data_IF_830834447600
#
_entry.id   IF_830834447600
#
_cell.length_a   1.000
_cell.length_b   1.000
_cell.length_c   1.000
_cell.angle_alpha   90.00
_cell.angle_beta   90.00
_cell.angle_gamma   90.00
#
_symmetry.space_group_name_H-M   'P 1'
#
loop_
_entity.id
_entity.type
_entity.pdbx_description
1 polymer ?
#
# COMPACT_ATOMS: atom_id res chain seq x y z
N UNK A 1 -29.49 31.83 38.58
CA UNK A 1 -28.02 31.60 37.94
C UNK A 1 -28.18 30.43 37.12
N UNK A 2 -27.74 30.86 35.91
CA UNK A 2 -28.43 29.90 34.52
C UNK A 2 -26.77 29.43 33.82
N UNK A 3 -26.24 28.03 34.75
CA UNK A 3 -25.12 27.34 33.98
C UNK A 3 -25.01 26.85 32.85
N UNK A 4 -24.65 28.91 31.93
CA UNK A 4 -24.03 27.98 30.29
C UNK A 4 -22.81 27.26 30.19
N UNK A 5 -23.26 25.83 29.93
CA UNK A 5 -22.64 24.67 29.52
C UNK A 5 -21.82 24.91 28.31
N UNK A 6 -20.62 25.45 27.82
CA UNK A 6 -19.47 25.58 27.33
C UNK A 6 -19.18 24.02 27.00
N UNK A 7 -19.98 23.73 25.86
CA UNK A 7 -19.47 22.62 24.91
C UNK A 7 -18.11 22.86 23.88
N UNK A 8 -17.40 22.48 24.83
CA UNK A 8 -15.75 22.32 23.75
C UNK A 8 -16.05 22.28 22.64
N UNK A 9 -15.42 23.15 21.49
CA UNK A 9 -15.51 23.15 20.27
C UNK A 9 -14.77 21.79 19.56
N UNK A 10 -13.97 21.45 20.30
CA UNK A 10 -12.94 20.18 20.17
C UNK A 10 -13.35 19.33 20.66
N UNK A 11 -14.37 18.91 21.26
CA UNK A 11 -15.09 17.67 21.86
C UNK A 11 -16.39 17.48 20.42
N UNK A 12 -16.81 18.66 20.11
CA UNK A 12 -17.80 18.56 18.84
C UNK A 12 -17.27 18.07 17.74
N UNK A 13 -15.87 18.24 17.58
CA UNK A 13 -15.51 18.35 16.61
C UNK A 13 -15.00 16.66 16.53
N UNK A 14 -14.72 16.36 17.24
CA UNK A 14 -14.17 15.02 17.77
C UNK A 14 -15.48 13.90 17.64
N UNK A 15 -16.64 14.15 18.24
CA UNK A 15 -17.69 13.70 18.21
C UNK A 15 -18.32 13.77 16.88
N UNK A 16 -18.43 14.81 16.43
CA UNK A 16 -18.89 14.45 14.64
C UNK A 16 -17.76 13.68 14.14
N UNK A 17 -16.89 14.05 13.89
CA UNK A 17 -16.00 13.24 13.14
C UNK A 17 -16.03 11.71 13.41
N UNK A 18 -16.17 11.08 14.71
CA UNK A 18 -16.77 9.73 15.32
C UNK A 18 -17.48 9.26 14.70
N UNK A 19 -18.67 10.15 14.60
CA UNK A 19 -20.02 10.01 13.84
C UNK A 19 -19.97 9.68 12.45
N UNK A 20 -19.24 10.33 11.84
CA UNK A 20 -19.48 10.09 10.24
C UNK A 20 -18.25 9.57 9.83
N UNK A 21 -17.24 9.26 10.55
CA UNK A 21 -16.49 7.68 10.72
C UNK A 21 -17.51 6.21 10.64
N UNK A 22 -18.56 6.35 11.60
CA UNK A 22 -19.63 5.26 12.01
C UNK A 22 -20.48 5.11 10.48
N UNK A 23 -20.86 6.49 9.77
CA UNK A 23 -22.08 6.43 8.74
C UNK A 23 -21.73 5.72 7.64
N UNK A 24 -20.40 5.54 7.44
CA UNK A 24 -19.85 5.35 5.66
C UNK A 24 -20.03 3.84 5.66
N UNK A 25 -20.63 2.74 4.75
CA UNK A 25 -20.05 1.65 4.92
C UNK A 25 -19.03 1.36 4.54
N UNK A 26 -17.85 0.76 4.87
CA UNK A 26 -16.66 0.29 4.51
C UNK A 26 -16.52 -1.67 4.00
N UNK A 27 -15.32 -1.64 3.49
CA UNK A 27 -15.44 -3.09 2.98
C UNK A 27 -14.73 -4.17 4.39
N UNK A 28 -15.43 -5.37 4.46
CA UNK A 28 -15.66 -6.01 5.50
C UNK A 28 -14.25 -6.12 6.88
N UNK A 29 -12.97 -6.08 6.29
CA UNK A 29 -11.62 -6.11 6.02
C UNK A 29 -11.21 -5.18 7.51
N UNK A 30 -12.37 -3.76 7.24
CA UNK A 30 -11.80 -2.65 7.55
C UNK A 30 -11.83 -2.32 9.51
N UNK A 31 -11.33 -2.65 10.53
CA UNK A 31 -11.43 -2.62 11.87
C UNK A 31 -11.81 -1.41 12.03
N UNK A 32 -13.47 -1.00 12.33
CA UNK A 32 -13.59 0.26 12.71
C UNK A 32 -12.78 1.20 14.03
N UNK A 33 -12.77 0.56 14.75
CA UNK A 33 -12.09 0.67 15.91
C UNK A 33 -10.24 1.00 15.84
N UNK A 34 -10.12 1.32 14.76
CA UNK A 34 -8.22 1.55 14.68
C UNK A 34 -8.67 2.63 13.37
N UNK A 35 -8.54 3.68 13.86
CA UNK A 35 -8.21 5.06 13.18
C UNK A 35 -7.79 5.42 11.96
N UNK A 36 -6.53 4.44 12.19
CA UNK A 36 -4.56 4.50 11.22
C UNK A 36 -5.40 3.80 9.84
N UNK A 37 -6.12 2.73 10.34
CA UNK A 37 -6.45 1.39 9.56
C UNK A 37 -7.65 1.93 8.55
N UNK A 38 -8.70 2.68 9.16
CA UNK A 38 -10.02 3.44 8.96
C UNK A 38 -9.73 4.72 7.78
N UNK A 39 -8.13 5.65 8.17
CA UNK A 39 -7.63 6.38 7.08
C UNK A 39 -7.35 6.16 6.31
N UNK A 40 -6.23 4.81 6.29
CA UNK A 40 -5.40 4.18 4.89
C UNK A 40 -6.79 3.59 3.98
N UNK A 41 -7.99 2.79 4.65
CA UNK A 41 -9.22 2.12 3.76
C UNK A 41 -9.89 3.61 2.76
N UNK A 42 -10.09 4.75 3.64
CA UNK A 42 -10.72 5.71 3.15
C UNK A 42 -9.93 6.82 2.05
N UNK A 43 -8.66 6.89 2.66
CA UNK A 43 -7.86 7.85 1.64
C UNK A 43 -6.95 7.53 0.53
N UNK A 44 -6.42 5.77 1.20
CA UNK A 44 -4.98 5.50 0.13
C UNK A 44 -5.48 4.60 -0.85
N UNK A 45 -6.12 3.28 0.24
CA UNK A 45 -6.40 1.96 -0.41
C UNK A 45 -7.57 1.80 -1.80
N UNK A 46 -6.84 1.59 -2.58
CA UNK A 46 -7.65 1.40 -4.40
C UNK A 46 -7.42 3.02 -5.06
N UNK A 47 -6.98 4.05 -4.08
CA UNK A 47 -6.67 5.15 -4.92
C UNK A 47 -5.49 5.11 -6.39
N UNK A 48 -5.62 5.12 -7.17
CA UNK A 48 -4.38 5.31 -8.52
C UNK A 48 -3.54 5.87 -8.00
N UNK A 49 -2.61 5.21 -8.14
CA UNK A 49 -1.14 5.69 -7.93
C UNK A 49 -0.10 5.65 -9.01
N UNK A 50 0.09 6.77 -9.64
CA UNK A 50 1.11 7.49 -10.64
C UNK A 50 2.40 7.78 -10.29
N UNK A 51 2.97 7.81 -9.26
CA UNK A 51 4.26 8.30 -9.14
C UNK A 51 4.66 7.39 -8.71
N UNK A 52 6.10 7.72 -9.00
CA UNK A 52 7.07 5.73 -9.35
C UNK A 52 7.45 5.60 -7.93
N UNK A 53 8.03 7.11 -6.81
CA UNK A 53 8.33 6.81 -5.43
C UNK A 53 7.17 6.06 -4.52
N UNK A 54 6.27 6.50 -4.88
CA UNK A 54 4.43 6.11 -3.90
C UNK A 54 4.64 4.09 -4.04
N UNK A 55 4.81 4.10 -5.52
CA UNK A 55 4.76 3.19 -6.23
C UNK A 55 5.87 1.81 -5.70
N UNK A 56 7.06 2.80 -5.85
CA UNK A 56 7.94 1.57 -5.19
C UNK A 56 7.86 1.53 -3.47
N UNK A 57 6.75 2.75 -2.79
CA UNK A 57 7.13 2.23 -1.92
C UNK A 57 5.83 1.42 -1.66
N UNK A 58 4.50 1.25 -1.81
CA UNK A 58 4.18 -0.19 -1.52
C UNK A 58 4.31 -1.05 -1.83
N UNK A 59 5.27 -1.62 -3.11
CA UNK A 59 6.25 -2.35 -3.48
C UNK A 59 6.90 -2.90 -1.76
N UNK A 60 7.69 -2.48 -1.43
CA UNK A 60 8.65 -2.55 -0.65
C UNK A 60 7.55 -3.08 0.75
N UNK A 61 6.74 -2.25 0.72
CA UNK A 61 5.69 -2.06 2.30
C UNK A 61 4.68 -3.59 1.98
N UNK A 62 4.47 -4.34 0.76
CA UNK A 62 3.76 -5.74 0.60
C UNK A 62 4.85 -6.75 0.51
N UNK A 63 5.89 -6.78 -0.02
CA UNK A 63 7.00 -7.04 0.52
C UNK A 63 7.26 -7.39 1.86
N UNK A 64 7.39 -6.45 2.52
CA UNK A 64 7.48 -6.74 3.94
C UNK A 64 6.21 -7.18 4.80
N UNK A 65 5.27 -7.30 4.31
CA UNK A 65 3.98 -7.73 4.71
C UNK A 65 3.66 -9.57 4.32
N UNK A 66 4.28 -10.23 3.59
CA UNK A 66 4.03 -10.89 3.35
C UNK A 66 4.43 -12.39 4.48
N UNK A 67 3.33 -12.79 5.08
CA UNK A 67 3.48 -13.82 6.09
C UNK A 67 3.14 -12.96 7.37
N UNK A 68 2.79 -11.74 7.46
CA UNK A 68 2.18 -10.88 8.61
C UNK A 68 1.13 -10.47 8.51
N UNK A 69 0.74 -9.90 9.00
CA UNK A 69 -0.83 -8.61 9.16
C UNK A 69 -0.06 -7.40 8.56
N UNK A 70 -1.20 -6.65 7.69
CA UNK A 70 -0.93 -5.28 7.06
C UNK A 70 -0.98 -4.21 8.11
N UNK A 71 -1.63 -4.30 9.45
CA UNK A 71 -1.39 -3.89 10.72
C UNK A 71 0.13 -3.52 11.24
N UNK A 72 0.73 -4.81 11.37
CA UNK A 72 1.92 -4.38 11.06
C UNK A 72 2.91 -3.39 10.68
N UNK A 73 2.63 -3.73 9.16
CA UNK A 73 3.56 -2.83 8.32
C UNK A 73 2.64 -1.38 8.33
N UNK A 74 1.30 -1.28 8.48
CA UNK A 74 0.96 0.39 8.88
C UNK A 74 1.42 0.83 10.23
N UNK A 75 1.40 0.48 10.78
CA UNK A 75 2.05 0.68 12.56
C UNK A 75 3.52 1.04 12.04
N UNK A 76 3.93 0.73 11.33
CA UNK A 76 5.95 1.07 10.85
C UNK A 76 6.07 1.69 10.07
N UNK A 77 5.01 2.34 9.23
CA UNK A 77 5.17 2.70 7.85
C UNK A 77 5.80 3.96 8.26
N UNK A 78 5.68 4.75 8.69
CA UNK A 78 6.50 5.84 9.07
C UNK A 78 8.07 5.68 9.65
N UNK A 79 8.51 5.00 9.98
CA UNK A 79 9.81 4.11 10.41
C UNK A 79 10.39 3.11 9.03
N UNK A 80 9.62 3.05 8.54
CA UNK A 80 10.12 2.36 6.68
C UNK A 80 10.41 3.89 5.83
N UNK A 81 9.60 4.87 6.03
CA UNK A 81 9.98 5.95 5.53
C UNK A 81 11.26 6.39 5.84
N UNK A 82 11.27 6.69 7.11
CA UNK A 82 12.80 6.74 7.31
C UNK A 82 13.79 5.72 7.21
N UNK A 83 14.18 4.98 7.11
CA UNK A 83 14.75 3.89 7.74
C UNK A 83 15.03 3.35 5.94
N UNK A 84 14.13 3.77 4.56
CA UNK A 84 14.61 4.00 3.24
C UNK A 84 14.57 5.10 2.20
N UNK A 85 14.52 6.25 3.64
CA UNK A 85 14.87 7.38 2.89
C UNK A 85 13.85 7.73 1.39
N UNK A 86 12.59 7.91 2.43
CA UNK A 86 11.52 8.21 2.21
C UNK A 86 10.77 7.17 0.57
N UNK A 87 11.68 6.36 0.89
CA UNK A 87 11.88 5.69 -0.69
C UNK A 87 11.46 6.13 -1.77
N UNK A 88 13.03 7.01 -2.09
CA UNK A 88 13.97 7.22 -3.37
C UNK A 88 14.15 6.23 -3.25
N UNK A 89 13.92 5.28 -5.13
CA UNK A 89 14.60 4.21 -5.60
C UNK A 89 16.09 4.74 -5.79
N UNK A 90 16.67 5.58 -6.32
CA UNK A 90 18.09 6.09 -6.34
C UNK A 90 19.22 5.97 -5.11
N UNK A 91 18.46 6.36 -3.76
CA UNK A 91 19.25 6.05 -2.28
C UNK A 91 18.98 4.87 -2.16
N UNK A 92 17.50 4.10 -2.41
CA UNK A 92 17.91 2.67 -1.63
C UNK A 92 18.85 1.87 -2.58
N UNK A 93 18.63 2.23 -4.07
CA UNK A 93 19.49 1.38 -5.19
C UNK A 93 20.82 1.55 -4.91
N UNK A 94 21.48 2.40 -4.06
CA UNK A 94 22.47 2.56 -3.77
C UNK A 94 22.77 1.94 -2.32
N UNK A 95 21.64 1.83 -1.22
CA UNK A 95 22.66 1.08 0.15
C UNK A 95 23.51 0.12 -0.09
N UNK A 96 24.62 0.58 1.11
CA UNK A 96 25.98 -0.60 1.06
C UNK A 96 25.56 -1.63 1.89
N UNK A 97 26.76 -2.26 2.40
CA UNK A 97 26.48 -3.68 3.45
C UNK A 97 26.24 -2.69 4.47
N UNK A 98 26.85 -1.38 5.18
CA UNK A 98 26.89 -0.90 5.84
C UNK A 98 25.50 -0.53 6.51
N UNK A 99 24.91 0.27 5.55
CA UNK A 99 23.24 0.63 5.34
C UNK A 99 22.15 -1.02 5.69
N UNK A 100 22.68 -1.90 4.68
CA UNK A 100 21.87 -3.05 5.05
C UNK A 100 22.08 -3.46 6.40
N UNK A 101 22.98 -3.97 7.26
CA UNK A 101 23.49 -4.59 8.88
C UNK A 101 22.58 -3.45 9.67
N UNK A 102 22.23 -1.86 9.46
CA UNK A 102 21.86 -1.01 10.17
C UNK A 102 20.18 -1.31 10.09
N UNK A 103 19.81 -1.67 8.89
CA UNK A 103 18.81 -2.04 9.00
C UNK A 103 17.97 -3.39 9.65
N UNK A 104 18.93 -4.32 9.27
CA UNK A 104 18.70 -5.29 10.06
C UNK A 104 18.95 -5.46 11.72
N UNK A 105 19.08 -4.44 12.07
CA UNK A 105 18.99 -4.39 14.13
C UNK A 105 18.42 -3.41 14.56
N UNK A 106 17.83 -2.29 13.23
CA UNK A 106 16.41 -1.53 13.57
C UNK A 106 15.16 -1.75 13.78
N UNK A 107 14.85 -1.44 15.48
CA UNK A 107 13.75 -1.92 15.99
C UNK A 107 12.51 -1.35 15.15
N UNK A 108 12.24 -0.42 14.79
CA UNK A 108 11.51 0.90 13.80
C UNK A 108 10.61 -0.22 12.37
N UNK A 109 11.55 -0.53 11.97
CA UNK A 109 11.16 -1.78 10.94
C UNK A 109 10.76 -3.29 11.00
N UNK A 110 10.40 -3.80 9.85
CA UNK A 110 10.46 -5.43 9.84
C UNK A 110 11.83 -5.86 10.02
N UNK A 111 12.68 -6.89 10.28
CA UNK A 111 14.12 -7.40 10.54
C UNK A 111 14.39 -8.39 9.78
N UNK A 112 14.22 -8.49 8.48
CA UNK A 112 14.46 -9.88 7.90
C UNK A 112 14.93 -9.39 6.74
N UNK A 113 16.21 -9.79 7.03
CA UNK A 113 17.70 -10.04 6.10
C UNK A 113 17.42 -10.03 4.10
N UNK A 114 16.40 -10.98 4.15
CA UNK A 114 16.47 -11.31 2.46
C UNK A 114 15.46 -10.40 2.23
N UNK A 115 14.53 -10.01 2.59
CA UNK A 115 13.27 -8.91 2.27
C UNK A 115 14.01 -7.25 2.40
N UNK A 116 14.86 -6.62 3.23
CA UNK A 116 16.28 -5.77 3.15
C UNK A 116 16.22 -5.86 1.84
N UNK A 117 17.15 -6.96 1.65
CA UNK A 117 18.18 -7.29 0.89
C UNK A 117 17.79 -6.84 -0.74
N UNK A 118 16.13 -7.71 -0.45
CA UNK A 118 15.11 -7.47 -1.51
C UNK A 118 14.77 -6.14 -2.15
N UNK A 119 14.54 -5.32 -1.25
CA UNK A 119 14.42 -4.04 -1.49
C UNK A 119 15.31 -3.20 -2.28
N UNK A 120 16.51 -3.24 -1.59
CA UNK A 120 17.57 -2.95 -2.78
C UNK A 120 17.46 -3.58 -4.07
N UNK A 121 17.26 -4.63 -3.88
CA UNK A 121 17.42 -5.39 -5.81
C UNK A 121 16.37 -4.68 -6.26
N UNK A 122 15.17 -4.64 -5.78
CA UNK A 122 13.43 -4.27 -6.14
C UNK A 122 13.73 -3.07 -6.33
N UNK A 123 14.50 -1.92 -5.78
CA UNK A 123 14.87 -0.62 -6.30
C UNK A 123 15.63 -0.30 -7.60
N UNK A 124 17.05 -1.19 -7.63
CA UNK A 124 18.07 -1.30 -8.87
C UNK A 124 16.74 -1.58 -10.25
N UNK A 125 16.03 -2.45 -10.27
CA UNK A 125 14.99 -3.01 -11.16
C UNK A 125 14.47 -2.06 -11.40
N UNK A 126 13.69 -1.21 -10.50
CA UNK A 126 12.98 -0.26 -11.01
C UNK A 126 13.50 1.11 -11.57
N UNK A 127 14.51 1.32 -11.76
CA UNK A 127 15.53 2.11 -12.02
C UNK A 127 15.79 1.96 -13.78
N UNK A 128 16.25 -0.05 -13.20
CA UNK A 128 16.31 0.05 -14.78
C UNK A 128 14.96 -0.42 -15.96
N UNK A 129 13.93 -0.20 -15.24
CA UNK A 129 12.34 0.31 -16.23
C UNK A 129 12.27 1.86 -15.98
N UNK A 130 12.84 2.13 -15.09
CA UNK A 130 12.72 3.81 -15.95
C UNK A 130 13.47 4.45 -16.84
N UNK A 131 14.72 3.87 -16.74
CA UNK A 131 15.35 3.95 -17.89
C UNK A 131 14.93 3.57 -19.03
N UNK A 132 14.37 2.32 -19.45
CA UNK A 132 14.19 1.81 -20.67
C UNK A 132 12.16 2.07 -20.74
N UNK A 133 11.57 2.75 -19.81
CA UNK A 133 10.44 3.28 -20.56
C UNK A 133 9.78 4.43 -19.76
N UNK A 134 10.69 5.25 -19.33
CA UNK A 134 10.57 6.73 -18.56
C UNK A 134 9.88 6.84 -17.35
N UNK A 135 9.26 5.50 -17.08
CA UNK A 135 8.47 5.72 -15.59
C UNK A 135 8.17 4.26 -14.84
N UNK A 136 8.62 4.06 -13.94
CA UNK A 136 7.71 2.45 -13.16
C UNK A 136 6.85 2.38 -12.88
N UNK A 137 5.47 3.77 -12.88
CA UNK A 137 4.57 3.58 -12.80
C UNK A 137 3.91 2.91 -14.04
N UNK A 138 4.29 3.88 -15.26
CA UNK A 138 3.59 3.95 -16.48
C UNK A 138 3.86 2.19 -17.14
N UNK A 139 4.87 1.71 -16.47
CA UNK A 139 5.10 0.17 -16.93
C UNK A 139 4.59 -0.75 -16.49
N UNK A 140 3.91 -0.65 -15.16
CA UNK A 140 2.79 -1.41 -14.40
C UNK A 140 1.67 -1.06 -15.08
N UNK A 141 1.48 -0.06 -15.17
CA UNK A 141 -0.37 1.03 -15.70
C UNK A 141 -0.66 0.08 -17.15
N UNK A 142 0.39 -0.21 -17.82
CA UNK A 142 0.26 -0.66 -19.43
C UNK A 142 0.41 -1.80 -19.41
N UNK A 143 0.28 -2.34 -18.54
CA UNK A 143 -0.51 -3.78 -17.81
C UNK A 143 -2.43 -3.57 -17.82
N UNK A 144 -2.72 -3.00 -17.65
CA UNK A 144 -4.01 -2.45 -17.97
C UNK A 144 -4.36 -1.28 -18.75
N UNK A 145 -3.85 -1.20 -20.03
CA UNK A 145 -4.00 0.23 -20.60
C UNK A 145 -4.03 1.64 -20.20
N UNK A 146 -3.76 1.54 -18.72
CA UNK A 146 -3.64 2.94 -17.94
C UNK A 146 -5.09 3.03 -17.08
N UNK A 147 -5.97 2.23 -17.06
CA UNK A 147 -7.25 2.28 -16.62
C UNK A 147 -7.75 1.38 -15.29
N UNK A 148 -7.81 1.70 -14.45
CA UNK A 148 -8.41 0.32 -13.05
C UNK A 148 -9.21 -0.23 -13.52
N UNK A 149 -8.97 -1.80 -13.34
CA UNK A 149 -9.81 -3.06 -13.57
C UNK A 149 -10.79 -2.82 -12.31
N UNK A 150 -12.50 -2.55 -12.38
CA UNK A 150 -13.34 -2.46 -11.91
C UNK A 150 -13.72 -4.08 -11.43
N UNK A 151 -13.99 -4.55 -10.33
CA UNK A 151 -14.43 -5.37 -9.86
C UNK A 151 -15.53 -5.42 -9.19
N UNK A 152 -16.51 -6.67 -8.88
CA UNK A 152 -17.99 -5.99 -8.49
C UNK A 152 -18.29 -7.39 -7.13
N UNK A 153 -17.23 -7.16 -6.40
CA UNK A 153 -17.15 -7.68 -5.32
C UNK A 153 -18.25 -7.66 -3.88
N UNK A 154 -19.52 -8.44 -3.52
CA UNK A 154 -20.37 -8.61 -3.12
C UNK A 154 -19.86 -8.44 -1.45
N UNK A 155 -18.69 -9.63 -1.40
CA UNK A 155 -18.32 -9.56 0.02
C UNK A 155 -16.53 -9.93 -0.28
N UNK A 156 -16.00 -9.88 1.14
CA UNK A 156 -14.32 -9.90 1.16
C UNK A 156 -14.39 -11.46 0.87
N UNK A 157 -15.22 -12.53 1.31
CA UNK A 157 -14.53 -13.96 0.74
C UNK A 157 -14.89 -14.55 -0.72
N UNK A 158 -15.42 -13.28 -1.15
CA UNK A 158 -15.34 -13.54 -2.93
C UNK A 158 -13.74 -13.10 -3.68
N UNK A 159 -13.30 -12.49 -2.65
CA UNK A 159 -12.03 -11.48 -3.65
C UNK A 159 -11.11 -12.53 -3.37
N UNK A 160 -10.63 -13.17 -4.46
CA UNK A 160 -9.46 -14.02 -4.64
C UNK A 160 -7.95 -13.71 -3.76
N UNK A 161 -7.17 -14.62 -3.65
CA UNK A 161 -5.70 -14.50 -3.54
C UNK A 161 -4.77 -13.72 -4.29
N UNK A 162 -5.13 -14.22 -5.82
CA UNK A 162 -4.35 -13.71 -6.86
C UNK A 162 -5.28 -13.78 -7.97
N UNK A 163 -4.88 -13.54 -9.12
CA UNK A 163 -6.02 -13.43 -10.50
C UNK A 163 -4.83 -13.65 -11.85
N UNK A 164 -5.51 -13.38 -12.84
CA UNK A 164 -4.64 -13.62 -14.04
C UNK A 164 -3.77 -12.42 -14.51
N UNK A 165 -4.19 -11.44 -13.90
CA UNK A 165 -3.84 -10.23 -14.15
C UNK A 165 -2.42 -10.04 -13.39
N UNK A 166 -2.33 -10.60 -11.86
CA UNK A 166 -1.05 -10.65 -11.20
C UNK A 166 -0.32 -11.67 -11.04
N UNK A 167 -0.33 -12.82 -12.12
CA UNK A 167 0.06 -14.17 -12.50
C UNK A 167 0.63 -13.39 -13.47
N UNK A 168 0.36 -12.63 -14.56
CA UNK A 168 1.22 -12.02 -15.68
C UNK A 168 2.10 -11.38 -15.01
N UNK A 169 1.92 -10.19 -14.39
CA UNK A 169 2.91 -8.71 -14.01
C UNK A 169 3.81 -9.74 -13.11
N UNK A 170 4.05 -10.40 -11.90
CA UNK A 170 4.77 -11.39 -11.11
C UNK A 170 5.27 -12.04 -11.98
N UNK A 171 4.86 -13.10 -12.93
CA UNK A 171 5.88 -13.59 -14.16
C UNK A 171 7.15 -12.75 -14.41
N UNK A 172 6.30 -11.54 -15.17
CA UNK A 172 6.89 -10.74 -16.14
C UNK A 172 8.46 -10.40 -15.03
N UNK A 173 8.14 -9.66 -13.44
CA UNK A 173 8.44 -8.92 -12.52
C UNK A 173 10.00 -9.77 -12.18
N UNK A 174 9.47 -11.29 -12.19
CA UNK A 174 10.14 -12.40 -11.57
C UNK A 174 11.57 -12.58 -12.54
N UNK A 175 11.08 -12.46 -14.39
CA UNK A 175 12.10 -12.37 -15.53
C UNK A 175 13.06 -11.30 -15.13
N UNK A 176 12.45 -10.41 -15.08
CA UNK A 176 13.12 -8.63 -14.85
C UNK A 176 14.10 -9.16 -13.88
N UNK A 177 14.01 -9.74 -12.52
CA UNK A 177 15.04 -10.00 -11.55
C UNK A 177 14.25 -9.41 -10.07
N UNK A 178 12.91 -9.09 -10.28
CA UNK A 178 12.61 -8.85 -8.91
C UNK A 178 12.87 -9.61 -8.06
N UNK A 179 13.00 -9.54 -7.07
CA UNK A 179 12.43 -10.39 -5.65
C UNK A 179 11.01 -10.37 -4.20
N UNK A 180 10.89 -11.15 -4.29
CA UNK A 180 9.10 -11.39 -3.24
C UNK A 180 7.91 -10.84 -3.91
N UNK A 181 8.19 -10.56 -5.26
CA UNK A 181 6.92 -10.06 -5.75
C UNK A 181 6.01 -11.55 -6.71
N UNK A 182 5.95 -12.42 -5.84
CA UNK A 182 4.83 -13.49 -6.11
C UNK A 182 3.55 -12.95 -6.74
N UNK A 183 2.76 -13.77 -6.90
CA UNK A 183 1.36 -13.46 -7.10
C UNK A 183 0.58 -12.81 -6.17
N UNK A 184 0.80 -13.47 -5.35
CA UNK A 184 -0.67 -12.89 -3.97
C UNK A 184 0.03 -11.39 -3.27
N UNK A 185 1.55 -11.32 -3.41
CA UNK A 185 1.77 -9.85 -3.30
C UNK A 185 1.75 -8.98 -4.36
N UNK A 186 1.89 -9.21 -5.55
CA UNK A 186 1.85 -8.68 -6.86
C UNK A 186 -0.06 -8.20 -6.72
N UNK A 187 -0.81 -9.22 -6.47
CA UNK A 187 -2.41 -8.90 -6.19
C UNK A 187 -2.38 -7.74 -5.23
N UNK A 188 -1.90 -7.56 -3.93
CA UNK A 188 -2.22 -6.90 -2.67
C UNK A 188 -1.68 -5.21 -3.27
N UNK A 189 -0.52 -5.67 -3.92
CA UNK A 189 0.37 -4.13 -4.78
C UNK A 189 -0.83 -3.37 -5.54
N UNK A 190 -1.19 -4.35 -6.57
CA UNK A 190 -2.47 -4.00 -7.61
C UNK A 190 -3.40 -3.27 -6.92
N UNK A 191 -3.98 -3.95 -5.97
CA UNK A 191 -5.17 -3.25 -4.75
C UNK A 191 -4.65 -1.88 -4.14
N UNK A 192 -3.82 -1.35 -3.38
CA UNK A 192 -2.95 -0.80 -2.70
C UNK A 192 -2.84 0.69 -3.79
N UNK A 193 -2.54 0.10 -4.98
CA UNK A 193 -2.05 1.64 -6.01
C UNK A 193 -3.29 1.81 -6.82
N UNK A 194 -4.58 0.92 -6.54
CA UNK A 194 -5.59 1.10 -7.47
C UNK A 194 -5.46 0.72 -8.93
N UNK A 195 -4.69 -0.10 -9.25
CA UNK A 195 -4.79 -0.94 -10.57
C UNK A 195 -5.85 -1.54 -10.56
N UNK A 196 -6.23 -2.51 -9.25
CA UNK A 196 -7.74 -3.18 -9.21
C UNK A 196 -8.19 -2.02 -8.18
N UNK A 197 -9.53 -1.78 -8.65
CA UNK A 197 -10.39 -1.38 -7.26
C UNK A 197 -11.43 -2.52 -7.06
N UNK A 198 -10.97 -3.30 -5.81
CA UNK A 198 -11.50 -3.95 -4.65
C UNK A 198 -12.48 -4.04 -3.74
N UNK A 199 -12.92 -2.55 -3.85
CA UNK A 199 -13.57 -2.26 -2.62
C UNK A 199 -14.97 -3.06 -3.04
N UNK A 200 -15.43 -3.64 -2.19
CA UNK A 200 -17.09 -4.81 -2.33
C UNK A 200 -18.10 -3.54 -2.60
N UNK A 201 -18.93 -3.54 -3.46
CA UNK A 201 -19.84 -2.83 -3.84
C UNK A 201 -20.53 -1.79 -2.80
N UNK A 202 -21.23 -2.60 -2.02
CA UNK A 202 -21.61 -1.50 -1.09
C UNK A 202 -20.71 -0.93 -0.14
N UNK A 203 -19.62 -0.65 -0.41
CA UNK A 203 -18.19 0.23 0.26
C UNK A 203 -18.85 1.60 -0.45
N UNK A 204 -18.51 2.55 0.50
CA UNK A 204 -18.72 3.89 -0.21
C UNK A 204 -17.38 4.42 -1.13
N UNK A 205 -16.29 3.86 -0.87
CA UNK A 205 -15.05 4.06 -1.87
C UNK A 205 -15.32 3.72 -3.50
N UNK A 206 -16.25 2.14 -3.19
CA UNK A 206 -16.26 1.70 -4.49
C UNK A 206 -17.10 2.40 -5.81
N UNK A 207 -17.76 3.18 -5.50
CA UNK A 207 -18.21 4.08 -6.33
C UNK A 207 -17.31 5.81 -6.84
N UNK A 208 -16.66 5.94 -5.62
CA UNK A 208 -16.09 7.26 -5.84
C UNK A 208 -14.44 6.69 -7.06
N UNK A 209 -14.08 5.66 -6.91
CA UNK A 209 -13.13 4.96 -7.56
C UNK A 209 -13.34 4.11 -8.82
N UNK A 210 -14.91 4.57 -9.49
CA UNK A 210 -15.07 3.71 -10.17
C UNK A 210 -15.17 4.52 -11.88
#
# INVERSE_FOLDING_TARGET
MVNSFRIDNSTLRATYRKFVIMDKQRCGWVPLNKPFYVKYHDEEWGVPVREDRLMFEFLVLETFQAGLSWEIVLKKRDNFRKAFDDFDMTIVAAFDEQKLLELQIDKGIIRNKLKIQAAVNNAKKCLELVEQYGSFSDYLWNFVDGQPVVNHWKSINEIPATSTLSDRISAEMKKLGFKFFGSTVCYAHLQAVGMVNDHTINCFRYKELT
#
